data_IF_444170597455
#
_entry.id   IF_444170597455
#
_cell.length_a   1.000
_cell.length_b   1.000
_cell.length_c   1.000
_cell.angle_alpha   90.00
_cell.angle_beta   90.00
_cell.angle_gamma   90.00
#
_symmetry.space_group_name_H-M   'P 1'
#
loop_
_entity.id
_entity.type
_entity.pdbx_description
1 polymer ?
#
# COMPACT_ATOMS: atom_id res chain seq x y z
N UNK A 1 27.16 45.79 -7.56
CA UNK A 1 26.64 45.36 -8.82
C UNK A 1 26.49 44.12 -8.01
N UNK A 2 24.54 43.86 -8.69
CA UNK A 2 23.76 42.42 -7.60
C UNK A 2 24.37 41.64 -8.23
N UNK A 3 24.78 40.39 -7.69
CA UNK A 3 25.22 39.10 -7.94
C UNK A 3 24.27 38.54 -8.32
N UNK A 4 23.61 38.34 -9.72
CA UNK A 4 22.27 37.46 -9.89
C UNK A 4 22.52 35.98 -9.24
N UNK A 5 21.71 35.94 -8.11
CA UNK A 5 21.78 34.78 -7.41
C UNK A 5 20.69 33.59 -8.09
N UNK A 6 20.49 33.89 -9.09
CA UNK A 6 19.74 32.77 -10.06
C UNK A 6 20.76 31.58 -10.66
N UNK A 7 21.79 31.50 -10.56
CA UNK A 7 22.93 30.95 -11.13
C UNK A 7 23.68 30.43 -10.08
N UNK A 8 22.94 30.23 -8.45
CA UNK A 8 23.87 29.05 -7.93
C UNK A 8 23.56 27.81 -7.79
N UNK A 9 24.93 26.80 -8.16
CA UNK A 9 24.85 25.74 -8.69
C UNK A 9 24.22 24.93 -7.33
N UNK A 10 24.54 25.37 -5.90
CA UNK A 10 23.99 24.66 -4.82
C UNK A 10 22.69 25.31 -4.69
N UNK A 11 21.69 26.40 -5.04
CA UNK A 11 20.94 26.69 -4.99
C UNK A 11 19.83 25.23 -6.40
N UNK A 12 20.37 25.09 -7.45
CA UNK A 12 20.09 24.31 -8.50
C UNK A 12 20.39 22.74 -7.66
N UNK A 13 21.22 22.47 -7.49
CA UNK A 13 20.99 20.82 -6.24
C UNK A 13 20.50 20.42 -5.55
N UNK A 14 19.77 21.64 -4.74
CA UNK A 14 18.48 21.59 -3.49
C UNK A 14 17.27 21.54 -4.08
N UNK A 15 17.41 22.25 -5.15
CA UNK A 15 16.19 21.83 -6.10
C UNK A 15 15.90 20.97 -6.56
N UNK A 16 16.53 20.68 -7.23
CA UNK A 16 16.57 19.06 -8.20
C UNK A 16 16.60 18.02 -6.83
N UNK A 17 17.17 17.98 -5.46
CA UNK A 17 16.85 16.89 -4.63
C UNK A 17 15.48 17.36 -4.24
N UNK A 18 14.67 18.19 -4.13
CA UNK A 18 13.45 18.52 -3.65
C UNK A 18 12.52 18.02 -5.01
N UNK A 19 13.00 18.31 -5.77
CA UNK A 19 11.70 17.56 -6.92
C UNK A 19 12.04 16.35 -6.66
N UNK A 20 13.34 15.63 -7.34
CA UNK A 20 13.03 14.06 -6.89
C UNK A 20 12.11 13.66 -5.92
N UNK A 21 12.57 14.26 -4.49
CA UNK A 21 11.95 13.94 -3.64
C UNK A 21 10.50 13.89 -3.67
N UNK A 22 9.61 14.67 -4.25
CA UNK A 22 8.19 14.78 -4.74
C UNK A 22 8.19 13.93 -5.44
N UNK A 23 8.81 13.49 -7.19
CA UNK A 23 8.28 12.57 -7.84
C UNK A 23 8.56 11.44 -7.19
N UNK A 24 9.64 10.77 -6.46
CA UNK A 24 9.77 9.70 -5.23
C UNK A 24 7.96 9.46 -4.57
N UNK A 25 7.66 10.82 -4.04
CA UNK A 25 6.69 10.06 -3.07
C UNK A 25 5.25 10.21 -3.90
N UNK A 26 5.01 10.96 -5.32
CA UNK A 26 3.94 10.35 -6.18
C UNK A 26 4.36 9.06 -6.66
N UNK A 27 5.48 8.65 -7.49
CA UNK A 27 5.59 7.49 -7.41
C UNK A 27 5.23 6.16 -7.19
N UNK A 28 5.58 6.14 -5.75
CA UNK A 28 5.14 5.43 -4.22
C UNK A 28 3.11 5.89 -4.05
N UNK A 29 3.03 7.00 -3.92
CA UNK A 29 1.32 6.78 -4.21
C UNK A 29 0.47 6.50 -5.23
N UNK A 30 1.67 6.71 -6.79
CA UNK A 30 0.78 5.49 -7.73
C UNK A 30 0.98 3.68 -7.69
N UNK A 31 2.08 3.63 -7.23
CA UNK A 31 2.26 2.27 -7.06
C UNK A 31 1.20 1.58 -5.91
N UNK A 32 0.92 2.46 -5.00
CA UNK A 32 -0.15 1.68 -3.65
C UNK A 32 -1.51 2.46 -4.57
N UNK A 33 -1.99 3.04 -5.07
CA UNK A 33 -3.41 3.25 -6.14
C UNK A 33 -3.21 1.74 -6.84
N UNK A 34 -1.67 1.80 -7.87
CA UNK A 34 -2.11 0.21 -8.46
C UNK A 34 -2.32 -0.88 -7.81
N UNK A 35 -1.66 -1.27 -6.96
CA UNK A 35 -2.03 -2.55 -5.91
C UNK A 35 -3.61 -2.49 -5.11
N UNK A 36 -4.46 -1.29 -5.01
CA UNK A 36 -5.93 -1.37 -4.64
C UNK A 36 -6.21 -1.97 -5.92
N UNK A 37 -5.94 -1.16 -6.95
CA UNK A 37 -7.01 -1.22 -8.04
C UNK A 37 -6.53 -2.92 -9.05
N UNK A 38 -5.89 -3.26 -8.66
CA UNK A 38 -5.28 -4.96 -8.74
C UNK A 38 -5.76 -5.78 -7.68
N UNK A 39 -6.36 -5.38 -6.63
CA UNK A 39 -6.50 -6.15 -5.64
C UNK A 39 -8.75 -5.26 -6.03
N UNK A 40 -8.85 -5.16 -6.16
CA UNK A 40 -9.96 -4.64 -6.56
C UNK A 40 -10.63 -5.33 -8.14
N UNK A 41 -9.66 -5.47 -8.80
CA UNK A 41 -9.61 -6.41 -9.95
C UNK A 41 -9.54 -8.26 -9.81
N UNK A 42 -10.64 -8.50 -9.03
CA UNK A 42 -10.42 -9.97 -8.47
C UNK A 42 -8.92 -10.50 -7.98
N UNK A 43 -8.15 -9.67 -7.28
CA UNK A 43 -6.66 -9.55 -6.92
C UNK A 43 -6.38 -10.87 -8.19
N UNK A 44 -5.84 -9.94 -8.93
CA UNK A 44 -4.92 -10.13 -10.38
C UNK A 44 -3.42 -10.62 -9.61
N UNK A 45 -3.06 -11.75 -9.15
CA UNK A 45 -2.34 -12.40 -8.53
C UNK A 45 -1.11 -11.79 -8.88
N UNK A 46 -1.02 -11.73 -10.59
CA UNK A 46 0.54 -11.84 -11.26
C UNK A 46 0.64 -10.49 -10.98
N UNK A 47 0.06 -9.73 -11.19
CA UNK A 47 -0.13 -7.67 -11.32
C UNK A 47 0.29 -7.36 -9.88
N UNK A 48 -0.11 -7.99 -8.80
CA UNK A 48 0.10 -7.46 -7.46
C UNK A 48 1.78 -8.36 -7.17
N UNK A 49 1.45 -9.38 -7.29
CA UNK A 49 2.87 -9.85 -7.11
C UNK A 49 4.43 -9.17 -7.95
N UNK A 50 4.04 -8.49 -9.05
CA UNK A 50 4.95 -8.05 -9.66
C UNK A 50 5.29 -6.11 -9.28
N UNK A 51 4.53 -6.21 -8.11
CA UNK A 51 4.79 -4.50 -7.25
C UNK A 51 5.51 -4.95 -6.05
N UNK A 52 6.24 -6.06 -5.52
CA UNK A 52 6.87 -6.16 -4.89
C UNK A 52 8.28 -6.74 -5.00
N UNK A 53 9.04 -6.29 -4.60
CA UNK A 53 10.40 -7.27 -4.31
C UNK A 53 10.63 -8.65 -4.29
N UNK A 54 11.49 -9.11 -5.06
CA UNK A 54 11.78 -10.94 -4.62
C UNK A 54 11.64 -11.30 -2.89
N UNK A 55 12.66 -10.56 -1.72
CA UNK A 55 12.29 -10.68 -0.81
C UNK A 55 11.09 -10.00 0.11
N UNK A 56 9.85 -9.64 -0.64
CA UNK A 56 9.00 -8.89 0.14
C UNK A 56 8.73 -9.35 1.35
N UNK A 57 7.88 -8.80 2.04
CA UNK A 57 6.86 -9.03 3.35
C UNK A 57 5.84 -8.68 2.82
N UNK A 58 4.41 -9.58 2.83
CA UNK A 58 3.41 -9.29 3.21
C UNK A 58 2.58 -9.90 4.55
N UNK A 59 1.76 -9.03 5.34
CA UNK A 59 1.52 -9.47 6.56
C UNK A 59 0.06 -8.95 6.93
N UNK A 60 -0.89 -9.34 7.46
CA UNK A 60 -2.07 -8.89 7.42
C UNK A 60 -3.10 -9.77 8.82
N UNK A 61 -3.32 -9.35 9.77
CA UNK A 61 -3.47 -10.58 10.94
C UNK A 61 -5.17 -10.83 10.57
N UNK A 62 -5.16 -12.40 10.77
CA UNK A 62 -6.32 -13.20 10.05
C UNK A 62 -6.08 -13.38 8.87
N UNK A 63 -5.14 -13.08 7.94
CA UNK A 63 -4.73 -13.26 6.36
C UNK A 63 -3.52 -13.97 6.66
N UNK A 64 -2.63 -13.81 7.54
CA UNK A 64 -1.36 -14.24 7.32
C UNK A 64 -0.21 -13.35 7.23
N UNK A 65 0.89 -14.31 7.56
CA UNK A 65 2.18 -13.67 6.86
C UNK A 65 2.91 -14.45 5.77
N UNK A 66 3.39 -13.35 4.91
CA UNK A 66 3.92 -14.48 3.41
C UNK A 66 4.81 -13.56 3.22
N UNK A 67 6.07 -14.18 3.18
CA UNK A 67 8.03 -13.79 2.54
C UNK A 67 8.25 -14.53 1.19
N UNK A 68 8.88 -13.69 0.64
CA UNK A 68 8.85 -13.61 -0.73
C UNK A 68 7.88 -13.52 -1.90
N UNK A 69 8.13 -12.39 -2.87
CA UNK A 69 7.28 -12.72 -3.85
C UNK A 69 5.98 -13.83 -4.58
N UNK A 70 6.92 -14.99 -4.48
CA UNK A 70 6.07 -16.15 -4.84
C UNK A 70 4.90 -16.50 -3.74
N UNK A 71 5.24 -16.46 -2.69
CA UNK A 71 4.60 -16.75 -1.17
C UNK A 71 3.52 -15.74 -1.86
N UNK A 72 3.44 -14.07 -1.46
CA UNK A 72 2.81 -13.29 -1.97
C UNK A 72 2.07 -13.83 -2.69
N UNK A 73 1.92 -14.23 -4.60
CA UNK A 73 1.56 -14.46 -5.43
C UNK A 73 0.68 -15.88 -4.76
N UNK A 74 1.07 -16.64 -4.44
CA UNK A 74 0.02 -17.98 -3.83
C UNK A 74 -0.87 -17.57 -3.27
N UNK A 75 -0.42 -16.24 -2.51
CA UNK A 75 -1.66 -15.79 -1.30
C UNK A 75 -2.92 -15.13 -2.04
N UNK A 76 -2.65 -14.50 -3.49
CA UNK A 76 -3.49 -13.53 -3.95
C UNK A 76 -4.05 -14.07 -4.88
N UNK A 77 -3.87 -15.45 -5.28
CA UNK A 77 -4.43 -16.66 -6.36
C UNK A 77 -5.81 -17.18 -5.25
N UNK A 78 -5.62 -17.18 -4.37
CA UNK A 78 -6.43 -18.19 -3.44
C UNK A 78 -7.61 -16.55 -2.84
N UNK A 79 -7.32 -15.13 -2.98
CA UNK A 79 -7.78 -14.01 -1.78
C UNK A 79 -9.09 -14.00 -2.70
N UNK A 80 -9.44 -14.42 -3.73
CA UNK A 80 -11.03 -13.84 -4.04
C UNK A 80 -12.02 -15.01 -3.98
N UNK A 81 -11.55 -15.89 -3.12
CA UNK A 81 -12.04 -17.26 -2.15
C UNK A 81 -12.61 -16.93 -1.17
N UNK A 82 -11.83 -15.80 -0.26
CA UNK A 82 -12.22 -15.10 1.14
C UNK A 82 -12.94 -13.96 0.63
N UNK A 83 -12.82 -13.21 -0.52
CA UNK A 83 -13.42 -11.83 -0.56
C UNK A 83 -14.01 -12.05 -2.03
N UNK A 84 -15.21 -12.01 -2.09
CA UNK A 84 -16.12 -12.46 -3.72
C UNK A 84 -16.30 -10.67 -3.68
N UNK A 85 -16.48 -9.86 -3.27
CA UNK A 85 -16.14 -8.21 -3.20
C UNK A 85 -15.26 -7.34 -2.34
N UNK A 86 -14.58 -6.42 -2.63
CA UNK A 86 -14.12 -5.41 -2.00
C UNK A 86 -13.62 -4.36 -2.72
N UNK A 87 -13.40 -2.93 -2.37
CA UNK A 87 -12.70 -2.11 -2.38
C UNK A 87 -11.77 -1.70 -1.56
N UNK A 88 -10.68 -1.25 -1.54
CA UNK A 88 -9.77 -0.82 -1.59
C UNK A 88 -9.49 0.72 -1.25
N UNK A 89 -9.98 1.00 -0.86
CA UNK A 89 -9.60 3.15 -0.54
C UNK A 89 -8.26 3.35 0.70
N UNK A 90 -7.00 3.33 -0.09
CA UNK A 90 -6.03 3.60 0.45
C UNK A 90 -5.98 5.83 0.88
N UNK A 91 -6.32 5.57 2.08
CA UNK A 91 -6.38 7.35 2.06
C UNK A 91 -5.46 8.27 3.21
N UNK A 92 -5.28 9.11 3.62
CA UNK A 92 -3.93 10.11 4.08
C UNK A 92 -2.64 9.43 4.16
N UNK A 93 -2.36 8.91 3.04
CA UNK A 93 -0.73 8.45 3.26
C UNK A 93 0.26 9.49 3.42
N UNK A 94 0.96 9.20 4.44
CA UNK A 94 2.05 10.00 4.59
C UNK A 94 3.53 8.83 4.33
N UNK A 95 4.37 9.73 3.55
CA UNK A 95 5.75 8.99 2.57
C UNK A 95 6.84 9.69 3.13
N UNK A 96 7.88 8.64 3.65
CA UNK A 96 9.03 9.94 4.05
C UNK A 96 9.92 8.99 3.06
N UNK A 97 10.56 9.13 1.94
CA UNK A 97 11.87 9.00 1.08
C UNK A 97 13.06 9.06 1.68
N UNK A 98 14.06 8.31 1.85
CA UNK A 98 15.53 8.59 2.00
C UNK A 98 16.20 7.49 1.15
N UNK A 99 17.00 8.08 0.02
CA UNK A 99 17.37 7.58 -0.89
C UNK A 99 16.59 6.66 -2.09
N UNK A 100 16.85 5.34 -1.94
CA UNK A 100 16.44 4.29 -2.71
C UNK A 100 15.59 3.56 -1.66
N UNK A 101 15.33 4.08 -0.74
CA UNK A 101 14.26 4.06 0.53
C UNK A 101 13.52 4.56 0.55
N UNK A 102 11.69 4.26 1.11
CA UNK A 102 11.01 5.34 1.75
C UNK A 102 10.03 4.33 2.71
N UNK A 103 9.53 4.99 3.31
CA UNK A 103 8.14 4.46 4.58
C UNK A 103 7.18 5.01 4.16
N UNK A 104 5.99 4.38 4.63
CA UNK A 104 4.97 5.10 4.37
C UNK A 104 3.72 4.86 5.21
N UNK A 105 2.90 5.35 5.87
CA UNK A 105 1.39 5.13 6.32
C UNK A 105 0.66 5.19 5.95
N UNK A 106 -0.63 4.18 5.49
CA UNK A 106 -1.80 4.68 4.69
C UNK A 106 -2.82 3.96 5.78
N UNK A 107 -4.16 4.95 5.61
CA UNK A 107 -5.43 4.67 6.23
C UNK A 107 -5.96 3.68 4.80
N UNK A 108 -6.37 2.34 5.61
CA UNK A 108 -6.92 1.52 4.42
C UNK A 108 -8.13 1.62 5.14
N UNK A 109 -10.07 1.87 4.39
CA UNK A 109 -10.34 1.59 4.64
C UNK A 109 -11.43 0.43 3.65
N UNK A 110 -12.18 -0.63 3.95
CA UNK A 110 -12.57 -1.82 3.00
C UNK A 110 -13.33 -1.91 2.84
N UNK A 111 -15.05 -1.62 2.40
CA UNK A 111 -15.80 -2.43 2.44
C UNK A 111 -15.96 -3.53 1.50
N UNK A 112 -16.32 -4.53 1.64
CA UNK A 112 -16.57 -5.78 1.05
C UNK A 112 -17.14 -7.12 1.62
N UNK A 113 -17.19 -7.87 0.92
CA UNK A 113 -18.24 -8.99 0.95
C UNK A 113 -16.96 -10.52 1.54
N UNK A 114 -16.97 -10.85 2.71
CA UNK A 114 -16.36 -12.08 2.36
C UNK A 114 -17.08 -13.76 2.15
N UNK A 115 -16.87 -14.01 1.19
CA UNK A 115 -17.14 -15.10 0.46
C UNK A 115 -18.12 -16.48 1.42
N UNK A 116 -17.13 -16.58 2.34
CA UNK A 116 -18.20 -17.35 3.39
C UNK A 116 -18.95 -16.73 4.06
N UNK A 117 -20.70 -17.27 3.84
CA UNK A 117 -21.78 -17.20 4.26
C UNK A 117 -22.17 -15.57 3.22
N UNK A 118 -21.91 -14.82 2.61
CA UNK A 118 -22.21 -13.83 1.88
C UNK A 118 -22.19 -12.82 2.89
N UNK A 119 -21.47 -12.52 3.54
CA UNK A 119 -21.38 -11.27 4.71
C UNK A 119 -20.94 -10.21 4.12
N UNK A 120 -21.49 -8.76 4.19
CA UNK A 120 -20.93 -7.42 4.03
C UNK A 120 -20.44 -7.14 5.49
N UNK A 121 -18.92 -6.51 4.99
CA UNK A 121 -18.13 -6.03 6.32
C UNK A 121 -17.68 -4.62 6.06
N UNK A 122 -17.59 -4.27 7.35
CA UNK A 122 -16.87 -3.21 7.18
C UNK A 122 -15.85 -3.45 7.46
N UNK A 123 -14.06 -2.97 6.62
CA UNK A 123 -12.98 -3.22 7.40
C UNK A 123 -12.50 -1.88 7.38
N UNK A 124 -11.52 -1.37 8.07
CA UNK A 124 -10.07 -0.59 7.88
C UNK A 124 -9.05 -1.18 8.96
N UNK A 125 -7.83 -0.77 8.33
CA UNK A 125 -6.83 -0.66 9.27
C UNK A 125 -5.93 0.19 9.07
N UNK A 126 -4.66 0.68 9.31
CA UNK A 126 -3.93 1.07 8.87
C UNK A 126 -2.82 0.26 8.21
N UNK A 127 -1.69 0.06 7.12
CA UNK A 127 -0.65 -0.29 6.86
C UNK A 127 0.37 0.78 6.88
N UNK A 128 1.39 0.06 7.49
CA UNK A 128 2.81 0.43 7.81
C UNK A 128 3.75 -0.45 6.48
N UNK A 129 3.79 0.63 5.56
CA UNK A 129 4.93 0.06 4.18
C UNK A 129 6.04 0.92 4.47
N UNK A 130 7.05 -0.44 3.96
CA UNK A 130 8.29 0.33 3.09
C UNK A 130 8.48 -0.27 1.89
N UNK A 131 9.38 0.65 1.40
CA UNK A 131 9.39 0.58 -0.33
C UNK A 131 11.17 0.75 -0.90
N UNK A 132 11.32 0.16 -1.30
CA UNK A 132 12.43 -0.11 -2.16
C UNK A 132 12.64 0.32 -3.44
N UNK A 133 13.64 1.01 -3.76
CA UNK A 133 14.17 1.51 -5.41
C UNK A 133 14.93 0.03 -6.11
N UNK A 134 14.18 -0.57 -6.64
CA UNK A 134 15.11 -1.73 -7.87
C UNK A 134 15.27 -1.20 -9.15
N UNK A 135 16.22 -1.10 -9.83
CA UNK A 135 16.78 -0.26 -11.23
C UNK A 135 15.55 0.76 -11.53
N UNK A 136 15.43 1.76 -10.41
CA UNK A 136 14.78 2.95 -10.90
C UNK A 136 13.24 2.59 -10.79
N UNK A 137 12.69 1.46 -9.87
CA UNK A 137 11.60 1.50 -10.22
C UNK A 137 10.91 1.34 -8.61
N UNK A 138 9.84 1.94 -8.08
CA UNK A 138 9.76 1.70 -6.24
C UNK A 138 8.92 0.49 -6.64
N UNK A 139 9.16 -0.33 -5.41
CA UNK A 139 8.75 -1.49 -4.93
C UNK A 139 8.41 -1.71 -3.79
N UNK A 140 7.08 -2.96 -3.28
CA UNK A 140 7.13 -2.81 -2.20
C UNK A 140 7.86 -3.81 -1.60
N UNK A 141 8.75 -3.47 -0.16
CA UNK A 141 9.72 -4.43 0.62
C UNK A 141 8.94 -4.88 1.66
N UNK A 142 7.96 -4.24 2.00
CA UNK A 142 7.36 -4.72 3.48
C UNK A 142 5.68 -4.12 3.32
N UNK A 143 4.89 -5.22 3.75
CA UNK A 143 3.39 -4.34 3.73
C UNK A 143 3.11 -5.23 4.66
N UNK A 144 2.54 -3.73 5.96
CA UNK A 144 1.91 -5.13 7.18
C UNK A 144 0.80 -4.17 7.55
N UNK A 145 -0.32 -4.82 7.68
CA UNK A 145 -1.74 -4.21 8.20
C UNK A 145 -1.67 -4.23 9.69
N UNK A 146 -2.61 -3.01 10.44
CA UNK A 146 -2.65 -3.09 11.85
C UNK A 146 -4.37 -2.95 11.49
N UNK A 147 -5.17 -3.90 11.92
CA UNK A 147 -6.50 -3.56 11.89
C UNK A 147 -7.04 -3.01 13.03
N UNK A 148 -8.01 -1.81 12.50
CA UNK A 148 -8.97 -0.93 13.67
C UNK A 148 -10.23 -1.35 13.79
N UNK A 149 -10.59 -2.05 12.57
CA UNK A 149 -12.07 -2.79 12.79
C UNK A 149 -12.45 -3.91 11.83
N UNK A 150 -13.38 -4.76 12.45
CA UNK A 150 -14.06 -5.39 11.15
C UNK A 150 -15.00 -5.86 11.69
N UNK A 151 -16.20 -5.56 11.01
CA UNK A 151 -17.59 -5.34 11.50
C UNK A 151 -18.91 -5.91 10.41
N UNK A 152 -19.55 -6.67 10.88
CA UNK A 152 -20.61 -6.66 10.04
C UNK A 152 -21.18 -5.65 9.64
N UNK A 153 -21.43 -5.62 8.40
CA UNK A 153 -22.49 -4.12 7.99
C UNK A 153 -23.74 -3.74 8.77
N UNK A 154 -24.73 -4.84 8.93
CA UNK A 154 -25.55 -5.03 9.76
C UNK A 154 -25.53 -4.07 11.30
N UNK A 155 -24.44 -4.43 11.97
CA UNK A 155 -24.38 -4.09 12.95
C UNK A 155 -23.30 -2.87 13.49
N UNK A 156 -22.40 -2.47 12.34
CA UNK A 156 -21.47 -1.48 12.66
C UNK A 156 -20.33 -1.38 13.66
N UNK A 157 -19.83 -0.33 13.77
CA UNK A 157 -18.51 -0.78 15.08
C UNK A 157 -19.21 -0.42 16.12
N UNK A 158 -20.57 0.49 16.21
CA UNK A 158 -20.92 1.35 17.66
C UNK A 158 -20.58 0.32 18.74
N UNK A 159 -21.06 -0.78 19.02
CA UNK A 159 -21.52 -1.68 19.94
C UNK A 159 -19.75 -2.16 19.81
N UNK A 160 -19.17 -2.80 18.90
CA UNK A 160 -18.09 -3.59 18.81
C UNK A 160 -16.98 -3.15 17.77
N UNK A 161 -16.12 -3.08 17.90
CA UNK A 161 -15.17 -2.76 16.49
C UNK A 161 -14.71 -4.32 15.53
N UNK A 162 -14.65 -4.90 16.50
CA UNK A 162 -14.29 -6.57 15.95
C UNK A 162 -15.24 -8.01 16.27
N UNK A 163 -15.74 -8.32 15.38
CA UNK A 163 -17.05 -9.44 15.40
C UNK A 163 -16.51 -10.60 14.44
#
# INVERSE_FOLDING_TARGET
MVQDDRDDPARLERIECRLQALEDAEAIRNLKARYAALCDSHYDADGIAALFTEDALWESPGLGRFEGREAIRNFFRGASEIFSFAIHYSLNGQIEVDGDTARAQWYLFMPCTVAAGNRAMWRASIDYEIYARVGGIWMFRQKRSEPLMSVPFETGWAKTRFA
#
